data_IF_178969170856
#
_entry.id   IF_178969170856
#
_cell.length_a   1.000
_cell.length_b   1.000
_cell.length_c   1.000
_cell.angle_alpha   90.00
_cell.angle_beta   90.00
_cell.angle_gamma   90.00
#
_symmetry.space_group_name_H-M   'P 1'
#
loop_
_entity.id
_entity.type
_entity.pdbx_description
1 polymer ?
#
# COMPACT_ATOMS: atom_id res chain seq x y z
N UNK A 1 -23.19 41.14 -21.81
CA UNK A 1 -22.01 39.97 -21.00
C UNK A 1 -20.36 40.82 -20.49
N UNK A 2 -20.11 40.55 -19.31
CA UNK A 2 -19.03 41.19 -18.93
C UNK A 2 -17.88 39.92 -19.07
N UNK A 3 -17.33 39.92 -20.12
CA UNK A 3 -16.36 38.90 -20.49
C UNK A 3 -15.42 39.08 -19.65
N UNK A 4 -14.28 40.19 -19.12
CA UNK A 4 -13.49 40.04 -17.90
C UNK A 4 -13.90 39.27 -16.61
N UNK A 5 -15.18 39.31 -16.30
CA UNK A 5 -15.63 38.78 -15.25
C UNK A 5 -16.01 37.12 -15.35
N UNK A 6 -16.19 36.87 -16.59
CA UNK A 6 -16.10 35.67 -17.11
C UNK A 6 -14.70 34.96 -17.01
N UNK A 7 -13.84 35.35 -17.26
CA UNK A 7 -11.85 35.11 -17.21
C UNK A 7 -11.67 35.17 -15.84
N UNK A 8 -12.03 36.42 -15.27
CA UNK A 8 -11.82 35.67 -13.41
C UNK A 8 -12.65 34.71 -12.53
N UNK A 9 -13.62 34.17 -13.35
CA UNK A 9 -14.17 33.17 -12.27
C UNK A 9 -13.56 31.92 -12.78
N UNK A 10 -13.59 31.72 -14.04
CA UNK A 10 -12.42 30.74 -15.18
C UNK A 10 -11.09 30.11 -14.44
N UNK A 11 -10.18 31.58 -14.00
CA UNK A 11 -9.14 31.43 -13.62
C UNK A 11 -9.06 30.74 -12.03
N UNK A 12 -9.97 31.34 -11.49
CA UNK A 12 -10.20 31.02 -9.84
C UNK A 12 -10.57 29.56 -9.91
N UNK A 13 -11.51 28.89 -10.87
CA UNK A 13 -12.00 27.34 -10.71
C UNK A 13 -10.96 26.69 -11.01
N UNK A 14 -10.22 27.20 -12.37
CA UNK A 14 -8.46 25.85 -12.42
C UNK A 14 -7.82 26.03 -11.57
N UNK A 15 -7.89 27.22 -10.50
CA UNK A 15 -6.85 27.27 -9.42
C UNK A 15 -6.81 26.16 -8.30
N UNK A 16 -8.16 26.60 -7.89
CA UNK A 16 -9.17 25.89 -7.29
C UNK A 16 -9.02 24.00 -7.59
N UNK A 17 -9.38 23.83 -8.90
CA UNK A 17 -9.44 22.36 -9.51
C UNK A 17 -7.71 21.76 -9.39
N UNK A 18 -6.49 22.65 -9.27
CA UNK A 18 -5.24 22.66 -9.82
C UNK A 18 -5.35 21.63 -8.26
N UNK A 19 -5.11 22.87 -7.41
CA UNK A 19 -4.90 22.62 -5.83
C UNK A 19 -5.61 21.44 -4.74
N UNK A 20 -7.20 21.36 -5.77
CA UNK A 20 -7.92 20.03 -5.42
C UNK A 20 -7.64 18.76 -5.65
N UNK A 21 -6.35 18.83 -7.10
CA UNK A 21 -5.96 17.55 -7.57
C UNK A 21 -4.46 17.35 -7.07
N UNK A 22 -4.15 18.27 -7.02
CA UNK A 22 -2.70 17.87 -6.07
C UNK A 22 -2.48 17.50 -4.77
N UNK A 23 -3.91 17.93 -3.68
CA UNK A 23 -3.84 17.18 -2.51
C UNK A 23 -4.66 16.42 -2.59
N UNK A 24 -5.37 15.57 -3.42
CA UNK A 24 -6.14 14.66 -3.76
C UNK A 24 -4.63 12.99 -3.97
N UNK A 25 -3.97 13.54 -5.05
CA UNK A 25 -2.54 12.75 -5.41
C UNK A 25 -1.62 12.56 -4.18
N UNK A 26 -1.30 13.53 -3.27
CA UNK A 26 -0.78 13.35 -2.58
C UNK A 26 -0.66 12.97 -0.95
N UNK A 27 -2.53 12.87 -1.00
CA UNK A 27 -3.54 12.17 0.25
C UNK A 27 -3.42 10.79 -0.53
N UNK A 28 -3.29 10.15 -1.50
CA UNK A 28 -3.13 8.88 -2.25
C UNK A 28 -1.97 8.55 -1.79
N UNK A 29 -0.81 8.60 -2.09
CA UNK A 29 0.54 7.98 -2.08
C UNK A 29 0.44 8.06 -0.41
N UNK A 30 -0.10 9.06 0.21
CA UNK A 30 0.10 8.70 1.76
C UNK A 30 -0.38 7.48 2.34
N UNK A 31 -2.00 7.79 1.77
CA UNK A 31 -2.64 6.29 2.40
C UNK A 31 -2.07 4.94 1.58
N UNK A 32 -1.60 5.00 0.79
CA UNK A 32 -0.97 3.83 0.07
C UNK A 32 0.41 3.62 1.01
N UNK A 33 1.07 4.42 1.41
CA UNK A 33 2.34 4.37 2.17
C UNK A 33 1.89 3.18 3.63
N UNK A 34 1.13 4.23 4.24
CA UNK A 34 0.23 3.61 5.58
C UNK A 34 -0.16 2.17 5.10
N UNK A 35 -0.96 1.91 4.30
CA UNK A 35 -1.28 0.76 3.82
C UNK A 35 -0.62 0.06 3.77
N UNK A 36 0.48 0.06 2.79
CA UNK A 36 1.72 -0.82 2.82
C UNK A 36 2.47 -1.25 4.01
N UNK A 37 2.48 -0.20 4.90
CA UNK A 37 3.31 -0.56 5.76
C UNK A 37 2.55 -1.51 6.65
N UNK A 38 1.23 -1.46 7.07
CA UNK A 38 0.06 -1.76 7.63
C UNK A 38 0.36 -3.59 7.66
N UNK A 39 -0.06 -3.60 5.49
CA UNK A 39 0.26 -4.78 5.00
C UNK A 39 1.90 -6.16 5.78
N UNK A 40 2.43 -4.96 5.41
CA UNK A 40 3.98 -5.64 6.34
C UNK A 40 3.80 -5.82 7.67
N UNK A 41 3.13 -5.37 8.51
CA UNK A 41 3.06 -5.86 10.09
C UNK A 41 2.31 -7.07 10.14
N UNK A 42 1.19 -6.57 9.48
CA UNK A 42 0.23 -7.88 9.69
C UNK A 42 0.49 -9.60 8.81
N UNK A 43 1.29 -9.18 8.08
CA UNK A 43 2.23 -10.20 7.44
C UNK A 43 3.67 -10.75 8.44
N UNK A 44 3.83 -9.77 8.59
CA UNK A 44 4.77 -10.16 9.84
C UNK A 44 4.37 -11.18 10.82
N UNK A 45 2.69 -10.59 11.84
CA UNK A 45 2.40 -11.33 12.48
C UNK A 45 1.98 -12.82 12.19
N UNK A 46 1.13 -12.66 10.65
CA UNK A 46 0.80 -14.05 10.33
C UNK A 46 2.14 -14.41 10.12
N UNK A 47 3.24 -14.37 9.33
CA UNK A 47 4.53 -15.45 9.26
C UNK A 47 4.95 -15.51 10.86
N UNK A 48 5.01 -15.19 12.27
CA UNK A 48 4.99 -15.55 13.55
C UNK A 48 4.45 -17.04 13.26
N UNK A 49 2.77 -16.60 13.51
CA UNK A 49 2.12 -17.62 13.19
C UNK A 49 2.31 -18.57 12.44
N UNK A 50 2.70 -19.02 11.64
CA UNK A 50 2.85 -20.07 10.52
C UNK A 50 4.66 -20.54 10.90
N UNK A 51 5.18 -19.88 11.33
CA UNK A 51 6.31 -20.02 11.76
C UNK A 51 6.39 -21.08 12.96
N UNK A 52 5.60 -20.78 13.98
CA UNK A 52 5.30 -21.49 15.38
C UNK A 52 4.94 -22.72 15.47
N UNK A 53 3.49 -23.19 13.88
CA UNK A 53 3.33 -23.78 13.54
C UNK A 53 4.38 -25.37 12.68
N UNK A 54 5.16 -24.61 11.97
CA UNK A 54 5.82 -24.60 10.90
C UNK A 54 7.14 -25.28 11.28
N UNK A 55 7.20 -25.59 12.73
CA UNK A 55 8.81 -25.50 13.22
C UNK A 55 10.21 -24.78 12.76
N UNK A 56 9.33 -23.32 12.80
CA UNK A 56 10.51 -22.00 12.61
C UNK A 56 10.87 -22.14 11.02
N UNK A 57 10.58 -22.58 10.24
CA UNK A 57 10.33 -23.04 8.47
C UNK A 57 10.02 -21.81 8.45
N UNK A 58 10.43 -20.66 7.33
CA UNK A 58 9.92 -19.89 6.67
C UNK A 58 8.15 -20.41 5.41
N UNK A 59 7.63 -20.06 5.29
CA UNK A 59 6.54 -20.24 4.03
C UNK A 59 7.48 -20.16 2.77
N UNK A 60 6.90 -21.46 1.83
CA UNK A 60 7.35 -21.55 0.27
C UNK A 60 6.76 -20.30 -0.29
N UNK A 61 5.98 -19.36 -0.13
CA UNK A 61 4.73 -18.71 -0.83
C UNK A 61 4.23 -18.10 0.24
N UNK A 62 3.79 -16.54 -0.34
CA UNK A 62 3.31 -15.54 0.21
C UNK A 62 2.13 -16.16 1.41
N UNK A 63 0.74 -17.07 -0.05
CA UNK A 63 -0.34 -17.62 0.07
C UNK A 63 -0.66 -18.44 1.23
N UNK A 64 0.67 -18.83 1.78
CA UNK A 64 0.97 -19.65 2.34
C UNK A 64 0.28 -19.31 4.27
N UNK A 65 0.70 -17.84 3.99
CA UNK A 65 0.37 -17.09 5.33
C UNK A 65 -1.34 -16.52 5.13
N UNK A 66 -2.19 -16.79 3.98
CA UNK A 66 -3.26 -16.28 4.58
C UNK A 66 -4.51 -17.07 5.09
N UNK A 67 -4.25 -18.37 5.57
CA UNK A 67 -4.94 -18.72 7.18
C UNK A 67 -4.59 -18.18 8.21
N UNK A 68 -3.38 -17.51 8.25
CA UNK A 68 -3.18 -16.70 9.27
C UNK A 68 -3.58 -15.33 9.16
N UNK A 69 -4.26 -14.70 8.79
CA UNK A 69 -4.70 -13.35 8.69
C UNK A 69 -6.11 -13.53 9.09
N UNK A 70 -6.72 -12.65 10.19
CA UNK A 70 -7.66 -12.61 10.76
C UNK A 70 -8.76 -12.17 9.56
N UNK A 71 -8.21 -11.45 8.90
CA UNK A 71 -9.30 -10.37 7.85
C UNK A 71 -8.44 -10.45 6.47
N UNK A 72 -8.31 -11.69 5.95
CA UNK A 72 -7.70 -11.04 4.78
C UNK A 72 -8.19 -10.76 3.63
N UNK A 73 -7.35 -9.48 3.19
CA UNK A 73 -8.33 -8.62 2.02
C UNK A 73 -8.43 -9.21 1.05
N UNK A 74 -9.22 -9.15 -0.33
CA UNK A 74 -9.26 -9.65 -1.72
C UNK A 74 -7.79 -10.03 -2.18
N UNK A 75 -7.36 -8.65 -1.93
CA UNK A 75 -5.98 -8.27 -2.97
C UNK A 75 -4.51 -8.60 -1.69
N UNK A 76 -5.23 -9.90 -1.14
CA UNK A 76 -3.80 -10.12 -0.07
C UNK A 76 -2.38 -10.30 -0.95
N UNK A 77 -1.30 -10.17 -0.25
CA UNK A 77 0.17 -10.44 -0.71
C UNK A 77 0.20 -9.45 -1.88
N UNK A 78 -0.45 -8.58 -2.47
CA UNK A 78 -0.26 -7.54 -3.24
C UNK A 78 0.23 -5.68 -2.80
N UNK A 79 0.72 -4.95 -3.55
CA UNK A 79 0.82 -3.91 -3.19
C UNK A 79 0.00 -2.68 -3.25
N UNK A 80 -0.52 -1.73 -2.37
CA UNK A 80 -1.43 -1.25 -2.26
C UNK A 80 -1.42 0.08 -3.53
N UNK A 81 -0.19 0.44 -3.67
CA UNK A 81 0.67 1.34 -5.16
C UNK A 81 0.20 0.65 -6.40
N UNK A 82 0.82 -0.34 -6.48
CA UNK A 82 0.53 -1.42 -7.70
C UNK A 82 0.31 -2.47 -7.67
N UNK A 83 -0.83 -2.87 -8.14
CA UNK A 83 -1.43 -4.52 -7.60
C UNK A 83 -1.12 -5.37 -8.32
N UNK A 84 -0.28 -5.17 -9.45
CA UNK A 84 0.36 -6.39 -9.89
C UNK A 84 2.00 -6.38 -9.26
N UNK A 85 2.10 -5.79 -8.46
CA UNK A 85 3.23 -6.14 -7.30
C UNK A 85 3.37 -7.14 -6.09
N UNK A 86 3.51 -8.03 -6.02
CA UNK A 86 3.25 -8.96 -4.64
C UNK A 86 4.35 -8.82 -4.29
N UNK A 87 4.34 -9.19 -2.22
CA UNK A 87 5.12 -8.86 -1.77
C UNK A 87 5.63 -10.19 -2.01
N UNK A 88 7.04 -10.22 -1.51
CA UNK A 88 8.50 -11.38 -1.47
C UNK A 88 8.78 -11.75 -0.06
N UNK A 89 8.79 -13.09 0.33
CA UNK A 89 9.48 -13.42 0.90
C UNK A 89 10.84 -13.40 1.39
N UNK A 90 11.54 -12.59 2.47
CA UNK A 90 12.55 -13.05 2.29
C UNK A 90 13.51 -14.14 2.94
N UNK A 91 13.83 -14.80 2.45
CA UNK A 91 14.61 -15.80 3.19
C UNK A 91 15.62 -15.81 4.13
N UNK A 92 16.19 -14.84 4.10
CA UNK A 92 17.28 -14.71 5.03
C UNK A 92 16.76 -14.08 6.30
N UNK A 93 15.67 -13.15 6.29
CA UNK A 93 15.07 -12.48 7.78
C UNK A 93 13.61 -13.30 7.87
N UNK A 94 13.32 -14.33 6.82
CA UNK A 94 11.87 -15.10 6.94
C UNK A 94 10.83 -13.83 7.20
N UNK A 95 11.13 -12.59 6.36
CA UNK A 95 9.75 -11.71 6.35
C UNK A 95 9.25 -11.24 5.38
N UNK A 96 8.10 -10.63 4.83
CA UNK A 96 7.77 -10.48 3.83
C UNK A 96 7.82 -8.80 3.66
N UNK A 97 8.18 -8.94 1.98
CA UNK A 97 9.18 -6.98 1.86
C UNK A 97 8.29 -6.84 1.01
N UNK A 98 7.81 -5.32 0.88
CA UNK A 98 7.49 -4.57 0.13
C UNK A 98 8.65 -4.66 -1.08
N UNK A 99 8.15 -5.40 -2.23
CA UNK A 99 9.20 -4.80 -3.69
C UNK A 99 9.15 -3.50 -3.79
N UNK A 100 8.50 -2.60 -4.12
CA UNK A 100 8.69 -1.24 -4.18
C UNK A 100 9.52 -0.33 -2.82
N UNK A 101 10.72 -0.26 -3.56
CA UNK A 101 11.95 0.61 -2.35
C UNK A 101 11.20 2.06 -1.32
N UNK A 102 10.36 2.84 -1.98
CA UNK A 102 9.71 3.99 -1.39
C UNK A 102 9.21 3.85 0.01
N UNK A 103 8.54 2.47 0.06
CA UNK A 103 7.63 1.89 1.31
C UNK A 103 8.12 0.72 2.21
N UNK A 104 9.12 0.51 1.55
CA UNK A 104 9.68 -0.05 2.97
C UNK A 104 10.30 0.55 4.11
N UNK A 105 9.55 -0.30 5.32
CA UNK A 105 9.86 0.04 6.58
C UNK A 105 11.64 -0.06 6.69
N UNK A 106 12.21 0.90 7.11
CA UNK A 106 13.88 1.41 7.39
C UNK A 106 13.98 0.60 8.64
#
# INVERSE_FOLDING_TARGET
>A
MNLPKFFAVAAILITLAAFGSLSYVYSQEKTQRIACIHNQEVMREAMIHYQTQHAGNPPGRIWALWPYYNEAPEDFGTCPYDHDLLYVIDRETGMAVCPNPDHRIP
#
